data_IF_208673088136
#
_entry.id   IF_208673088136
#
_cell.length_a   1.000
_cell.length_b   1.000
_cell.length_c   1.000
_cell.angle_alpha   90.00
_cell.angle_beta   90.00
_cell.angle_gamma   90.00
#
_symmetry.space_group_name_H-M   'P 1'
#
loop_
_entity.id
_entity.type
_entity.pdbx_description
1 polymer ?
#
# COMPACT_ATOMS: atom_id res chain seq x y z
N UNK A 1 -31.16 -42.33 53.40
CA UNK A 1 -31.54 -43.60 54.45
C UNK A 1 -32.79 -43.28 55.15
N UNK A 2 -33.82 -44.03 54.72
CA UNK A 2 -34.83 -44.61 55.28
C UNK A 2 -36.08 -43.27 54.43
N UNK A 3 -37.24 -43.56 53.67
CA UNK A 3 -38.47 -44.71 53.94
C UNK A 3 -39.35 -43.57 54.57
N UNK A 4 -40.53 -43.78 54.36
CA UNK A 4 -41.19 -44.67 53.56
C UNK A 4 -42.82 -44.20 52.83
N UNK A 5 -43.60 -44.30 51.75
CA UNK A 5 -44.71 -44.82 51.64
C UNK A 5 -46.49 -44.30 52.34
N UNK A 6 -47.39 -43.92 51.69
CA UNK A 6 -47.82 -43.88 50.93
C UNK A 6 -49.58 -43.55 50.78
N UNK A 7 -50.20 -43.48 49.70
CA UNK A 7 -51.83 -43.66 49.23
C UNK A 7 -52.84 -42.34 49.56
N UNK A 8 -53.88 -42.50 49.40
CA UNK A 8 -54.34 -43.28 47.92
C UNK A 8 -55.74 -42.84 47.06
N UNK A 9 -56.34 -43.08 45.95
CA UNK A 9 -57.92 -43.02 45.54
C UNK A 9 -58.33 -41.90 44.67
N UNK A 10 -58.82 -42.70 42.99
CA UNK A 10 -59.24 -41.84 42.18
C UNK A 10 -60.01 -42.82 41.45
N UNK A 11 -60.97 -42.18 40.27
CA UNK A 11 -61.07 -42.53 39.04
C UNK A 11 -61.31 -41.00 38.43
N UNK A 12 -62.10 -40.81 37.03
CA UNK A 12 -62.95 -41.59 36.12
C UNK A 12 -63.48 -40.34 35.16
N UNK A 13 -63.85 -40.50 33.73
CA UNK A 13 -63.80 -41.85 32.80
C UNK A 13 -64.49 -41.25 31.82
N UNK A 14 -64.74 -42.36 30.28
CA UNK A 14 -65.47 -42.06 29.28
C UNK A 14 -65.62 -40.93 28.24
N UNK A 15 -64.45 -41.67 26.63
CA UNK A 15 -65.48 -41.91 25.79
C UNK A 15 -65.93 -41.05 24.87
N UNK A 16 -65.43 -40.52 23.22
CA UNK A 16 -66.11 -40.48 22.10
C UNK A 16 -66.53 -39.66 21.04
N UNK A 17 -66.38 -39.86 20.29
CA UNK A 17 -66.57 -39.39 18.78
C UNK A 17 -66.82 -38.19 17.91
N UNK A 18 -65.99 -38.25 16.66
CA UNK A 18 -66.72 -37.00 15.88
C UNK A 18 -67.49 -36.77 14.85
N UNK A 19 -67.57 -35.36 14.32
CA UNK A 19 -67.91 -34.85 13.32
C UNK A 19 -67.13 -33.65 12.82
N UNK A 20 -66.91 -34.06 11.39
CA UNK A 20 -66.02 -33.22 10.47
C UNK A 20 -67.04 -32.16 9.83
N UNK A 21 -66.42 -31.06 10.07
CA UNK A 21 -67.51 -29.63 9.48
C UNK A 21 -66.31 -28.36 8.95
N UNK A 22 -66.15 -27.82 8.00
CA UNK A 22 -65.70 -27.11 7.24
C UNK A 22 -64.29 -27.20 7.57
N UNK A 23 -63.29 -27.37 6.39
CA UNK A 23 -61.66 -27.08 5.90
C UNK A 23 -62.09 -25.92 5.72
N UNK A 24 -61.67 -24.99 6.26
CA UNK A 24 -61.09 -23.33 6.08
C UNK A 24 -59.96 -23.60 5.54
N UNK A 25 -59.61 -22.67 5.03
CA UNK A 25 -58.27 -22.13 4.43
C UNK A 25 -57.45 -22.03 5.56
N UNK A 26 -56.43 -22.70 5.61
CA UNK A 26 -55.46 -22.66 6.73
C UNK A 26 -54.08 -22.44 6.07
N UNK A 27 -53.42 -21.56 6.57
CA UNK A 27 -51.85 -21.15 7.00
C UNK A 27 -51.02 -21.74 7.38
N UNK A 28 -50.08 -22.48 6.93
CA UNK A 28 -48.60 -23.00 7.86
C UNK A 28 -48.05 -22.37 8.75
N UNK A 29 -47.35 -23.15 9.66
CA UNK A 29 -46.67 -21.83 10.82
C UNK A 29 -45.68 -21.02 9.56
N UNK A 30 -45.83 -19.72 9.91
CA UNK A 30 -44.00 -19.24 8.70
C UNK A 30 -42.99 -19.78 9.40
N UNK A 31 -42.08 -19.54 8.71
CA UNK A 31 -40.71 -19.98 8.77
C UNK A 31 -39.78 -18.78 9.76
N UNK A 32 -40.20 -18.92 11.25
CA UNK A 32 -40.24 -18.65 12.14
C UNK A 32 -39.71 -19.43 13.46
N UNK A 33 -39.20 -19.41 14.58
CA UNK A 33 -39.10 -20.14 15.95
C UNK A 33 -40.19 -19.41 17.00
N UNK A 34 -41.60 -19.81 16.22
CA UNK A 34 -42.74 -19.77 17.07
C UNK A 34 -43.37 -20.74 17.74
N UNK A 35 -43.42 -20.69 18.75
CA UNK A 35 -44.59 -22.00 19.74
C UNK A 35 -45.53 -22.55 19.11
N UNK A 36 -45.07 -24.12 19.40
CA UNK A 36 -45.92 -24.74 17.78
C UNK A 36 -47.45 -25.07 18.22
N UNK A 37 -48.18 -24.27 17.14
CA UNK A 37 -49.12 -24.19 16.28
C UNK A 37 -48.95 -24.37 14.72
N UNK A 38 -49.33 -25.58 14.57
CA UNK A 38 -48.65 -25.92 13.40
C UNK A 38 -49.18 -24.94 12.12
N UNK A 39 -50.49 -24.84 12.01
CA UNK A 39 -51.67 -24.35 11.37
C UNK A 39 -52.55 -22.93 11.58
N UNK A 40 -52.77 -22.22 10.97
CA UNK A 40 -53.45 -20.88 11.27
C UNK A 40 -54.71 -20.42 10.84
N UNK A 41 -56.27 -20.07 10.67
CA UNK A 41 -57.09 -20.43 10.18
C UNK A 41 -57.04 -18.55 9.28
N UNK A 42 -57.99 -18.70 8.63
CA UNK A 42 -57.68 -17.66 7.02
C UNK A 42 -58.05 -16.26 8.05
N UNK A 43 -57.02 -15.39 8.42
CA UNK A 43 -57.64 -14.05 8.77
C UNK A 43 -56.78 -14.06 10.13
N UNK A 44 -56.09 -15.29 10.40
CA UNK A 44 -55.28 -14.92 11.75
C UNK A 44 -54.19 -14.09 10.89
N UNK A 45 -53.71 -13.24 11.89
CA UNK A 45 -52.34 -12.19 11.54
C UNK A 45 -51.36 -12.80 12.65
N UNK A 46 -50.05 -12.48 12.41
CA UNK A 46 -49.23 -12.38 13.11
C UNK A 46 -48.06 -11.32 13.13
N UNK A 47 -47.65 -11.38 14.24
CA UNK A 47 -46.91 -9.91 14.03
C UNK A 47 -45.35 -9.96 15.09
N UNK A 48 -44.20 -9.73 14.59
CA UNK A 48 -43.09 -9.55 14.51
C UNK A 48 -42.14 -8.01 14.84
N UNK A 49 -41.32 -8.84 15.82
CA UNK A 49 -40.66 -7.69 16.14
C UNK A 49 -38.97 -7.91 15.79
N UNK A 50 -38.25 -6.96 15.34
CA UNK A 50 -37.07 -6.82 15.63
C UNK A 50 -36.38 -7.49 16.98
N UNK A 51 -35.51 -8.12 16.76
CA UNK A 51 -34.54 -9.17 17.71
C UNK A 51 -33.94 -8.06 18.70
N UNK A 52 -33.26 -8.48 19.82
CA UNK A 52 -32.36 -7.29 20.75
C UNK A 52 -31.10 -6.65 19.65
N UNK A 53 -31.47 -5.39 20.05
CA UNK A 53 -30.01 -4.99 19.83
C UNK A 53 -30.48 -3.99 18.10
N UNK A 54 -31.54 -4.45 17.58
CA UNK A 54 -32.00 -4.28 16.29
C UNK A 54 -33.40 -3.31 16.74
N UNK A 55 -33.50 -1.66 15.48
CA UNK A 55 -34.98 -1.51 15.44
C UNK A 55 -35.27 -1.69 13.77
N UNK A 56 -36.81 -1.06 13.50
CA UNK A 56 -36.91 -1.05 12.44
C UNK A 56 -36.26 -0.24 11.58
N UNK A 57 -36.71 -0.43 9.82
CA UNK A 57 -35.69 0.49 9.45
C UNK A 57 -36.81 2.08 8.78
N UNK A 58 -37.83 1.57 8.37
CA UNK A 58 -38.69 2.09 8.36
C UNK A 58 -40.06 1.65 9.84
N UNK A 59 -40.50 2.99 10.39
CA UNK A 59 -41.35 2.92 11.03
C UNK A 59 -42.97 2.52 10.98
N UNK A 60 -43.36 3.25 9.66
CA UNK A 60 -44.94 2.50 9.29
C UNK A 60 -45.20 1.53 8.20
N UNK A 61 -43.88 0.80 7.95
CA UNK A 61 -43.66 -0.32 7.47
C UNK A 61 -44.79 -1.20 8.40
N UNK A 62 -45.48 -2.65 7.67
CA UNK A 62 -46.34 -3.34 8.22
C UNK A 62 -45.46 -4.69 8.98
N UNK A 63 -45.94 -4.49 10.81
CA UNK A 63 -44.92 -5.24 11.54
C UNK A 63 -46.11 -6.60 11.49
N UNK A 64 -46.77 -6.72 10.66
CA UNK A 64 -47.30 -8.07 10.80
C UNK A 64 -48.09 -8.85 9.43
N UNK A 65 -48.05 -9.74 9.20
CA UNK A 65 -48.39 -10.82 8.30
C UNK A 65 -49.41 -11.17 7.92
N UNK A 66 -50.65 -11.20 7.64
CA UNK A 66 -52.32 -11.82 7.61
C UNK A 66 -52.42 -13.47 6.59
N UNK A 67 -53.18 -13.98 7.05
CA UNK A 67 -53.26 -15.08 6.35
C UNK A 67 -54.60 -15.25 5.71
N UNK A 68 -54.07 -15.09 4.24
CA UNK A 68 -55.44 -15.11 2.97
C UNK A 68 -55.16 -16.02 2.13
N UNK A 69 -56.62 -16.68 2.38
CA UNK A 69 -56.58 -17.89 0.95
C UNK A 69 -55.52 -19.05 1.17
N UNK A 70 -54.98 -19.33 2.44
CA UNK A 70 -54.03 -20.22 2.46
C UNK A 70 -52.29 -19.59 2.05
N UNK A 71 -52.40 -18.04 1.83
CA UNK A 71 -51.23 -17.66 1.78
C UNK A 71 -50.74 -16.15 2.87
N UNK A 72 -49.72 -16.79 3.50
CA UNK A 72 -49.45 -15.05 4.22
C UNK A 72 -49.13 -13.82 3.13
N UNK A 73 -49.57 -12.64 3.79
CA UNK A 73 -48.90 -11.76 2.92
C UNK A 73 -47.94 -11.69 2.73
N UNK A 74 -46.75 -10.78 2.24
CA UNK A 74 -45.81 -10.36 2.30
C UNK A 74 -45.46 -9.58 3.77
N UNK A 75 -44.00 -10.09 4.49
CA UNK A 75 -43.64 -8.70 5.60
C UNK A 75 -42.71 -7.77 5.22
N UNK A 76 -43.51 -6.61 5.58
CA UNK A 76 -42.41 -5.44 4.88
C UNK A 76 -41.78 -4.79 5.78
N UNK A 77 -41.97 -5.50 7.19
CA UNK A 77 -40.45 -5.14 8.32
C UNK A 77 -39.08 -5.10 8.54
N UNK A 78 -38.27 -4.61 8.10
CA UNK A 78 -37.07 -4.19 7.67
C UNK A 78 -35.92 -4.22 8.90
N UNK A 79 -35.33 -4.41 9.21
CA UNK A 79 -34.53 -4.50 10.64
C UNK A 79 -33.02 -4.36 10.09
N UNK A 80 -32.53 -2.84 11.01
CA UNK A 80 -31.32 -2.75 11.27
C UNK A 80 -30.88 -2.43 12.82
N UNK A 81 -29.47 -2.63 13.09
CA UNK A 81 -28.59 -2.69 14.16
C UNK A 81 -29.28 -1.23 14.93
N UNK A 82 -29.27 -1.12 16.36
CA UNK A 82 -29.24 0.22 16.52
C UNK A 82 -27.83 0.75 16.84
N UNK A 83 -27.96 2.18 17.30
CA UNK A 83 -26.70 2.29 17.48
C UNK A 83 -26.74 2.89 18.89
N UNK A 84 -25.30 2.86 19.43
CA UNK A 84 -25.22 3.73 20.94
C UNK A 84 -24.69 4.84 21.37
N UNK A 85 -24.57 5.71 19.85
CA UNK A 85 -24.11 6.74 19.36
C UNK A 85 -22.58 6.72 20.09
N UNK A 86 -21.88 8.38 20.23
CA UNK A 86 -20.96 8.32 20.30
C UNK A 86 -19.85 7.99 21.54
N UNK A 87 -19.09 7.36 21.78
CA UNK A 87 -18.59 7.69 23.54
C UNK A 87 -17.78 8.76 23.29
N UNK A 88 -17.41 9.64 24.69
CA UNK A 88 -16.67 10.66 24.98
C UNK A 88 -14.96 9.94 25.22
N UNK A 89 -14.44 11.07 25.31
CA UNK A 89 -13.44 10.85 25.94
C UNK A 89 -13.24 10.51 27.23
N UNK A 90 -12.68 10.07 28.15
CA UNK A 90 -12.69 9.91 29.56
C UNK A 90 -11.10 10.52 30.26
N UNK A 91 -10.92 10.43 31.20
CA UNK A 91 -9.72 11.19 31.76
C UNK A 91 -8.66 10.30 31.41
N UNK A 92 -7.45 11.36 31.13
CA UNK A 92 -6.09 10.97 30.49
C UNK A 92 -6.38 9.58 29.86
N UNK A 93 -8.04 9.57 28.55
CA UNK A 93 -7.78 8.56 27.47
C UNK A 93 -8.65 8.80 26.74
N UNK A 94 -8.97 8.07 25.60
CA UNK A 94 -9.85 8.09 24.39
C UNK A 94 -10.44 6.33 24.37
N UNK A 95 -11.20 6.57 23.55
CA UNK A 95 -11.45 4.80 22.84
C UNK A 95 -11.53 4.72 21.67
N UNK A 96 -10.43 3.47 21.22
CA UNK A 96 -10.45 3.22 19.67
C UNK A 96 -11.46 2.29 19.24
N UNK A 97 -12.60 2.69 18.88
CA UNK A 97 -13.96 2.25 18.57
C UNK A 97 -14.09 1.16 16.95
N UNK A 98 -14.50 0.59 16.79
CA UNK A 98 -14.73 -0.08 15.76
C UNK A 98 -15.85 0.25 14.84
N UNK A 99 -16.87 1.15 15.42
CA UNK A 99 -18.21 1.40 14.80
C UNK A 99 -18.91 1.51 16.15
N UNK A 100 -20.42 2.18 15.92
CA UNK A 100 -21.19 2.71 16.63
C UNK A 100 -22.53 2.06 16.71
N UNK A 101 -22.15 0.90 16.09
CA UNK A 101 -23.60 0.35 15.84
C UNK A 101 -23.60 -1.50 17.22
N UNK A 102 -24.83 -1.97 17.33
CA UNK A 102 -25.01 -2.90 18.17
C UNK A 102 -23.92 -4.29 17.99
N UNK A 103 -23.11 -4.63 18.98
CA UNK A 103 -22.24 -5.44 18.60
C UNK A 103 -20.99 -5.07 18.37
N UNK A 104 -20.69 -3.49 17.70
CA UNK A 104 -19.50 -3.31 17.85
C UNK A 104 -18.64 -2.65 19.18
N UNK A 105 -17.33 -2.80 18.88
CA UNK A 105 -16.79 -2.56 20.30
C UNK A 105 -15.61 -1.42 20.18
N UNK A 106 -15.45 -0.68 21.37
CA UNK A 106 -14.62 0.02 22.27
C UNK A 106 -13.39 -0.26 22.97
N UNK A 107 -12.22 -0.10 22.73
CA UNK A 107 -10.99 -0.10 23.11
C UNK A 107 -10.48 0.99 23.76
N UNK A 108 -10.01 0.56 25.41
CA UNK A 108 -9.41 2.39 26.34
C UNK A 108 -8.23 2.31 25.75
N UNK A 109 -7.74 3.14 25.41
CA UNK A 109 -6.76 3.59 25.21
C UNK A 109 -5.89 4.88 26.10
N UNK A 110 -5.28 4.97 26.61
CA UNK A 110 -4.74 6.15 27.71
C UNK A 110 -3.70 7.00 26.87
N UNK A 111 -3.52 7.98 27.34
CA UNK A 111 -2.95 9.22 26.67
C UNK A 111 -1.47 9.17 26.73
N UNK A 112 -0.31 9.98 26.58
CA UNK A 112 0.95 9.84 26.36
C UNK A 112 1.25 9.84 27.84
N UNK A 113 1.80 9.08 28.41
CA UNK A 113 2.57 9.05 29.85
C UNK A 113 1.34 8.40 30.55
N UNK A 114 0.40 8.12 30.75
CA UNK A 114 -0.39 7.21 31.65
C UNK A 114 -0.54 5.83 31.19
N UNK A 115 -0.95 5.00 31.99
CA UNK A 115 -0.59 3.44 31.51
C UNK A 115 -2.23 3.40 32.72
N UNK A 116 -3.32 2.14 32.08
CA UNK A 116 -4.49 1.56 32.01
C UNK A 116 -4.31 0.62 34.00
N UNK A 117 -5.27 1.24 34.49
CA UNK A 117 -4.97 0.52 35.82
C UNK A 117 -6.22 -0.74 35.98
N UNK A 118 -5.64 -1.98 36.16
CA UNK A 118 -6.08 -3.11 36.08
C UNK A 118 -6.11 -3.69 34.62
N UNK A 119 -7.23 -4.46 34.59
CA UNK A 119 -7.61 -5.73 33.60
C UNK A 119 -8.15 -4.59 32.53
N UNK A 120 -7.70 -5.00 31.13
CA UNK A 120 -8.37 -4.46 29.65
C UNK A 120 -9.67 -4.93 29.73
N UNK A 121 -9.96 -3.74 30.12
CA UNK A 121 -12.08 -3.29 29.82
C UNK A 121 -12.53 -2.43 28.46
N UNK A 122 -12.20 -3.62 27.80
CA UNK A 122 -12.94 -3.11 26.40
C UNK A 122 -14.82 -3.14 26.25
N UNK A 123 -15.50 -2.00 25.99
CA UNK A 123 -16.64 -2.10 25.94
C UNK A 123 -17.64 -2.55 24.82
N UNK A 124 -18.51 -2.85 25.13
CA UNK A 124 -19.50 -3.29 23.57
C UNK A 124 -20.50 -2.89 23.67
N UNK A 125 -21.26 -2.14 22.37
CA UNK A 125 -22.57 -1.29 22.11
C UNK A 125 -23.78 -2.93 22.06
N UNK A 126 -24.38 -2.72 23.49
CA UNK A 126 -25.31 -3.68 23.75
C UNK A 126 -27.02 -2.48 23.52
N UNK A 127 -27.85 -3.27 23.64
CA UNK A 127 -29.50 -3.11 23.71
C UNK A 127 -29.74 -1.87 24.22
N UNK A 128 -29.00 -1.13 25.36
CA UNK A 128 -28.97 -0.11 26.03
C UNK A 128 -28.28 0.80 25.82
N UNK A 129 -27.11 0.75 25.40
CA UNK A 129 -26.07 1.38 25.15
C UNK A 129 -24.74 0.71 24.85
N UNK A 130 -23.32 1.92 25.17
CA UNK A 130 -22.34 1.24 25.30
C UNK A 130 -22.16 0.61 27.63
N UNK A 131 -22.38 -0.38 27.42
CA UNK A 131 -21.84 -0.97 28.44
C UNK A 131 -20.33 -1.17 29.39
N UNK A 132 -20.51 -0.86 30.71
CA UNK A 132 -19.16 -0.94 31.38
C UNK A 132 -19.56 0.08 31.69
N UNK A 133 -18.46 1.29 32.72
CA UNK A 133 -17.64 2.33 32.77
C UNK A 133 -16.89 2.59 32.58
N UNK A 134 -15.74 3.82 32.70
CA UNK A 134 -14.85 4.36 32.01
C UNK A 134 -13.89 4.00 32.86
N UNK A 135 -12.65 3.56 32.29
CA UNK A 135 -11.33 2.94 33.29
C UNK A 135 -10.59 3.95 33.31
N UNK A 136 -9.57 3.85 34.30
CA UNK A 136 -8.63 4.87 35.28
C UNK A 136 -7.55 5.17 34.56
N UNK A 137 -6.75 6.28 34.21
CA UNK A 137 -5.40 5.85 33.54
C UNK A 137 -4.75 7.09 34.42
N UNK A 138 -3.87 5.64 35.38
CA UNK A 138 -2.86 6.91 35.94
C UNK A 138 -1.66 6.66 35.49
N UNK A 139 -1.22 8.31 35.81
CA UNK A 139 0.63 9.03 35.25
C UNK A 139 1.44 7.54 35.73
N UNK A 140 2.28 7.42 34.54
CA UNK A 140 3.86 6.54 34.25
C UNK A 140 4.45 7.34 35.54
N UNK A 141 5.17 6.56 36.94
CA UNK A 141 6.04 7.02 38.02
C UNK A 141 7.51 6.06 37.51
N UNK A 142 8.07 7.08 37.53
CA UNK A 142 9.94 7.25 37.82
C UNK A 142 10.16 6.23 39.14
N UNK A 143 10.92 5.71 38.82
CA UNK A 143 11.95 5.82 40.44
C UNK A 143 12.50 7.05 40.77
N UNK A 144 13.46 6.81 41.53
CA UNK A 144 14.25 7.83 42.29
C UNK A 144 15.25 8.09 41.34
N UNK A 145 16.00 9.57 41.09
CA UNK A 145 16.61 9.67 39.91
C UNK A 145 18.15 9.43 39.87
N UNK A 146 18.78 8.76 39.01
CA UNK A 146 20.09 8.43 39.32
C UNK A 146 21.10 9.14 39.85
N UNK A 147 21.71 8.97 40.60
CA UNK A 147 22.82 9.20 41.06
C UNK A 147 24.08 9.93 40.19
N UNK A 148 24.50 10.98 40.03
CA UNK A 148 25.67 11.67 39.24
C UNK A 148 27.49 11.38 39.92
N UNK A 149 28.25 11.22 39.61
CA UNK A 149 29.56 11.22 39.96
C UNK A 149 30.18 12.69 40.34
N UNK A 150 30.41 12.90 41.51
CA UNK A 150 31.01 14.60 41.81
C UNK A 150 29.83 15.49 41.63
N UNK A 151 28.74 15.39 41.19
CA UNK A 151 27.50 15.85 41.73
C UNK A 151 26.22 15.63 42.46
N UNK A 152 25.50 16.34 42.45
CA UNK A 152 23.92 15.71 43.38
C UNK A 152 22.68 16.56 42.79
N UNK A 153 21.29 15.99 43.01
CA UNK A 153 20.30 16.96 43.13
C UNK A 153 20.19 18.07 43.97
N UNK A 154 19.35 19.18 43.12
CA UNK A 154 19.38 20.62 43.96
C UNK A 154 18.40 20.29 44.54
N UNK A 155 17.45 19.12 44.53
CA UNK A 155 16.43 19.16 45.60
C UNK A 155 16.31 17.47 46.14
N UNK A 156 15.70 17.47 47.27
CA UNK A 156 15.88 16.09 48.14
C UNK A 156 15.06 14.91 46.77
N UNK A 157 15.68 13.81 46.88
CA UNK A 157 15.01 12.81 46.01
C UNK A 157 13.89 12.15 46.87
N UNK A 158 12.45 12.27 45.60
CA UNK A 158 11.37 11.27 46.43
C UNK A 158 11.15 9.54 45.99
N UNK A 159 10.31 9.25 46.88
CA UNK A 159 10.52 7.96 46.16
C UNK A 159 9.74 7.31 44.92
N UNK A 160 8.99 8.43 44.30
CA UNK A 160 8.67 8.40 43.16
C UNK A 160 8.02 9.50 42.96
N UNK A 161 8.39 9.59 41.08
CA UNK A 161 8.13 11.03 40.28
C UNK A 161 6.46 10.12 39.17
N UNK A 162 5.74 11.20 39.51
CA UNK A 162 4.49 11.16 38.38
C UNK A 162 5.60 11.78 36.55
N UNK A 163 4.84 11.36 35.66
CA UNK A 163 5.00 11.58 34.62
C UNK A 163 5.30 13.52 34.19
N UNK A 164 6.31 13.71 33.27
CA UNK A 164 6.35 15.03 33.28
C UNK A 164 7.43 15.67 34.23
N UNK A 165 7.45 15.44 35.77
CA UNK A 165 7.88 15.87 36.65
C UNK A 165 9.24 16.16 36.83
N UNK A 166 9.87 17.23 36.97
CA UNK A 166 11.10 17.25 36.62
C UNK A 166 12.47 17.05 37.62
N UNK A 167 13.65 16.83 37.53
CA UNK A 167 14.82 17.34 39.09
C UNK A 167 16.08 17.73 38.07
N UNK A 168 16.61 18.75 38.71
CA UNK A 168 17.84 19.05 38.72
C UNK A 168 18.79 18.70 39.28
N UNK A 169 19.76 18.31 38.49
CA UNK A 169 21.25 18.68 38.48
C UNK A 169 22.35 19.77 39.09
N UNK A 170 22.99 19.56 40.08
CA UNK A 170 24.28 20.77 39.84
C UNK A 170 25.64 19.69 40.37
N UNK A 171 26.53 20.32 39.91
CA UNK A 171 27.99 19.50 39.80
C UNK A 171 28.90 20.34 41.51
N UNK A 172 29.69 19.46 41.91
CA UNK A 172 30.35 20.10 42.92
C UNK A 172 31.36 21.14 42.45
N UNK A 173 31.69 22.25 43.41
CA UNK A 173 32.61 22.92 43.59
C UNK A 173 33.50 23.22 42.65
N UNK A 174 33.68 23.53 41.36
CA UNK A 174 34.76 23.78 40.50
C UNK A 174 34.77 23.15 38.93
N UNK A 175 33.89 21.99 39.04
CA UNK A 175 33.51 21.00 38.29
C UNK A 175 32.29 22.09 36.96
N UNK A 176 32.64 21.23 36.01
CA UNK A 176 31.79 21.64 34.56
C UNK A 176 30.57 20.79 34.84
N UNK A 177 29.49 21.04 34.55
CA UNK A 177 27.81 19.85 33.98
C UNK A 177 27.97 19.88 32.58
N UNK A 178 28.30 18.74 31.92
CA UNK A 178 27.69 18.32 30.58
C UNK A 178 26.76 17.41 30.57
N UNK A 179 26.26 18.14 29.57
CA UNK A 179 24.43 17.54 29.10
C UNK A 179 23.24 18.13 30.05
N UNK A 180 22.20 18.06 29.82
CA UNK A 180 21.04 18.93 30.16
C UNK A 180 20.70 18.73 32.10
N UNK A 181 20.99 19.94 32.47
CA UNK A 181 20.97 19.95 34.06
C UNK A 181 19.96 19.25 34.59
N UNK A 182 18.26 19.44 34.01
CA UNK A 182 17.22 19.17 33.98
C UNK A 182 16.81 17.96 33.49
N UNK A 183 15.98 16.69 34.42
CA UNK A 183 15.69 16.09 33.48
C UNK A 183 14.49 15.74 33.94
N UNK A 184 13.24 15.26 32.63
CA UNK A 184 11.96 14.65 33.14
C UNK A 184 11.56 13.24 33.33
N UNK A 185 10.88 12.76 34.19
CA UNK A 185 9.85 11.67 33.98
C UNK A 185 9.07 11.60 32.66
N UNK A 186 9.70 10.12 31.77
CA UNK A 186 9.61 9.95 30.56
C UNK A 186 8.15 9.09 30.51
N UNK A 187 7.60 8.62 29.45
CA UNK A 187 6.11 7.55 29.13
C UNK A 187 7.13 6.22 29.45
N UNK A 188 8.42 5.92 29.46
CA UNK A 188 8.88 4.45 29.57
C UNK A 188 9.27 4.37 30.92
N UNK A 189 8.80 5.37 32.45
CA UNK A 189 9.28 5.36 33.51
C UNK A 189 10.66 5.27 33.88
N UNK A 190 11.68 6.41 33.19
CA UNK A 190 12.63 6.91 33.30
C UNK A 190 12.84 8.37 32.97
N UNK A 191 14.09 8.76 33.92
CA UNK A 191 14.15 10.34 33.80
C UNK A 191 15.02 10.22 32.34
N UNK A 192 14.51 11.72 31.42
CA UNK A 192 15.13 11.68 30.17
C UNK A 192 15.24 13.49 29.92
N UNK A 193 16.37 13.51 29.37
CA UNK A 193 17.51 12.75 28.92
C UNK A 193 18.47 12.06 29.83
N UNK A 194 19.35 11.37 29.40
CA UNK A 194 20.09 10.94 30.30
C UNK A 194 20.76 11.94 31.02
N UNK A 195 21.79 11.60 32.59
CA UNK A 195 21.82 12.45 33.98
C UNK A 195 23.40 12.72 32.85
N UNK A 196 23.58 14.36 33.33
CA UNK A 196 24.44 15.12 33.17
C UNK A 196 25.60 14.81 33.61
N UNK A 197 26.98 14.76 33.35
CA UNK A 197 28.29 14.66 34.11
C UNK A 197 29.36 15.54 34.56
N UNK A 198 29.82 15.71 35.57
CA UNK A 198 30.45 16.52 36.36
C UNK A 198 31.88 16.14 35.88
N UNK A 199 32.45 17.16 35.61
CA UNK A 199 34.25 17.28 34.86
C UNK A 199 34.56 18.33 35.37
N UNK A 200 35.96 17.72 35.49
CA UNK A 200 37.25 19.05 35.96
C UNK A 200 37.56 19.65 34.43
N UNK A 201 37.37 21.20 33.92
CA UNK A 201 37.75 21.54 33.19
C UNK A 201 36.58 21.56 31.55
N UNK A 202 37.04 21.44 30.81
CA UNK A 202 36.43 21.28 29.35
C UNK A 202 36.54 19.94 28.80
N UNK A 203 35.93 19.60 27.78
CA UNK A 203 35.58 18.33 27.01
C UNK A 203 36.61 18.67 25.53
N UNK A 204 37.21 17.97 24.64
CA UNK A 204 38.36 18.02 24.12
C UNK A 204 36.86 18.28 23.09
N UNK A 205 36.97 19.17 22.23
CA UNK A 205 36.09 20.01 20.99
C UNK A 205 36.13 19.34 20.01
N UNK A 206 35.39 18.80 19.28
CA UNK A 206 35.24 17.52 18.05
C UNK A 206 34.60 18.43 17.21
N UNK A 207 35.54 18.89 16.10
CA UNK A 207 35.09 20.12 15.29
C UNK A 207 35.12 19.16 14.02
N UNK A 208 34.19 18.49 13.61
CA UNK A 208 34.83 17.72 11.90
C UNK A 208 34.85 18.88 10.73
N UNK A 209 35.95 18.27 9.76
CA UNK A 209 36.70 19.11 8.95
C UNK A 209 37.28 20.78 9.35
N UNK A 210 37.74 20.69 10.53
CA UNK A 210 38.34 22.11 11.19
C UNK A 210 39.30 21.28 11.99
N UNK A 211 40.56 22.92 12.06
CA UNK A 211 41.65 22.32 12.68
C UNK A 211 41.92 23.05 13.88
N UNK A 212 43.06 22.70 14.56
CA UNK A 212 42.92 23.81 16.00
C UNK A 212 44.14 24.70 15.36
N UNK A 213 44.11 26.09 15.13
CA UNK A 213 45.56 26.55 15.11
C UNK A 213 46.17 27.02 15.99
N UNK A 214 45.84 27.26 17.16
CA UNK A 214 45.95 27.82 18.72
C UNK A 214 45.36 27.36 19.42
N UNK A 215 45.92 27.68 20.81
CA UNK A 215 45.51 28.00 22.34
C UNK A 215 46.76 26.65 22.72
N UNK A 216 45.92 26.41 23.96
CA UNK A 216 46.24 24.92 24.75
C UNK A 216 46.08 23.64 24.17
N UNK A 217 47.10 22.44 24.78
CA UNK A 217 46.72 21.35 24.15
C UNK A 217 45.90 20.75 25.57
N UNK A 218 44.78 19.40 25.23
CA UNK A 218 43.71 19.03 26.51
C UNK A 218 45.07 17.58 27.46
N UNK A 219 44.84 18.16 28.54
CA UNK A 219 43.36 18.06 29.02
C UNK A 219 43.03 19.62 29.54
N UNK A 220 42.05 20.22 28.99
CA UNK A 220 41.70 21.83 29.51
C UNK A 220 40.97 22.28 30.15
N UNK A 221 41.88 22.60 31.52
CA UNK A 221 41.36 23.58 32.41
C UNK A 221 40.62 24.85 32.23
N UNK A 222 39.94 25.14 33.37
CA UNK A 222 39.38 26.78 33.61
C UNK A 222 40.30 27.73 33.05
N UNK A 223 39.92 28.37 32.06
CA UNK A 223 40.65 30.08 32.02
C UNK A 223 41.37 29.38 30.57
N UNK A 224 41.70 27.84 30.25
CA UNK A 224 42.44 27.63 28.93
C UNK A 224 41.66 27.41 27.61
N UNK A 225 42.23 28.44 26.50
CA UNK A 225 41.57 28.58 24.71
C UNK A 225 41.61 28.06 24.16
N UNK A 226 41.14 27.67 23.14
CA UNK A 226 41.52 26.90 21.75
C UNK A 226 40.94 27.75 20.77
N UNK A 227 41.77 28.03 19.48
CA UNK A 227 41.41 28.74 18.37
C UNK A 227 41.15 27.11 17.06
N UNK A 228 40.43 27.34 16.26
CA UNK A 228 40.05 26.38 15.27
C UNK A 228 40.18 27.40 14.03
N UNK A 229 40.48 26.71 12.68
CA UNK A 229 40.60 27.03 11.21
C UNK A 229 39.22 25.97 10.60
N UNK A 230 38.52 26.46 9.84
CA UNK A 230 38.05 25.14 9.18
C UNK A 230 38.90 24.71 7.86
N UNK A 231 38.77 23.74 7.45
CA UNK A 231 39.29 22.94 6.15
C UNK A 231 38.94 23.85 4.82
N UNK A 232 39.68 23.66 3.82
CA UNK A 232 39.59 24.36 2.52
C UNK A 232 38.19 23.73 1.78
N UNK A 233 37.37 24.08 1.72
CA UNK A 233 35.81 23.90 0.98
C UNK A 233 34.88 24.14 2.30
N UNK A 234 35.38 24.24 3.11
CA UNK A 234 34.57 24.66 4.31
C UNK A 234 34.54 26.26 5.15
N UNK A 235 33.39 26.26 5.55
CA UNK A 235 32.96 28.12 6.44
C UNK A 235 32.82 27.94 7.76
N UNK A 236 33.12 28.58 8.67
CA UNK A 236 33.04 28.44 10.17
C UNK A 236 31.83 29.45 10.34
N UNK A 237 31.08 28.34 11.30
CA UNK A 237 29.90 29.28 11.84
C UNK A 237 30.09 29.17 13.15
N UNK A 238 30.21 30.47 13.65
CA UNK A 238 30.53 30.38 15.49
C UNK A 238 31.26 31.36 15.36
N UNK A 239 32.28 31.36 16.73
CA UNK A 239 33.04 32.10 17.04
C UNK A 239 35.04 30.94 17.08
N UNK A 240 35.68 30.99 16.28
CA UNK A 240 37.12 30.67 16.03
C UNK A 240 37.46 30.42 16.91
N UNK A 241 37.64 31.13 18.49
CA UNK A 241 38.44 31.56 19.66
C UNK A 241 37.43 31.23 20.89
N UNK A 242 37.48 29.88 21.38
CA UNK A 242 36.64 29.24 22.58
C UNK A 242 37.51 29.19 24.02
N UNK A 243 36.73 29.76 24.73
CA UNK A 243 37.17 29.74 26.11
C UNK A 243 36.22 28.47 27.31
N UNK A 244 37.49 27.82 27.73
CA UNK A 244 36.95 26.90 28.69
C UNK A 244 36.96 27.69 30.24
N UNK A 245 35.18 27.55 30.23
CA UNK A 245 34.60 28.46 32.02
C UNK A 245 33.83 27.24 32.64
N UNK A 246 33.44 27.84 34.05
CA UNK A 246 32.21 27.15 34.77
C UNK A 246 31.39 26.58 34.21
N UNK A 247 30.46 26.25 33.00
CA UNK A 247 30.11 26.10 32.38
C UNK A 247 30.11 25.28 31.00
N UNK A 248 31.47 24.68 30.53
CA UNK A 248 31.75 24.78 29.79
C UNK A 248 32.34 25.29 28.33
N UNK A 249 32.58 25.45 27.08
CA UNK A 249 33.53 26.45 26.32
C UNK A 249 32.03 27.21 26.23
N UNK A 250 32.96 28.83 26.10
CA UNK A 250 32.02 29.44 26.08
C UNK A 250 33.32 30.95 25.16
N UNK A 251 32.31 31.04 23.81
CA UNK A 251 31.37 30.74 23.25
C UNK A 251 30.96 28.81 22.85
N UNK A 252 29.78 28.63 22.31
CA UNK A 252 30.16 27.07 21.71
C UNK A 252 31.44 27.58 20.75
N UNK A 253 31.80 25.35 20.77
CA UNK A 253 32.65 25.14 20.07
C UNK A 253 32.51 25.64 18.10
N UNK A 254 32.83 25.86 17.89
CA UNK A 254 32.19 26.11 16.16
C UNK A 254 32.31 25.12 15.40
N UNK A 255 31.19 25.17 14.29
CA UNK A 255 30.86 24.25 13.35
C UNK A 255 31.43 24.56 12.27
N UNK A 256 31.83 23.59 11.10
CA UNK A 256 32.22 23.75 9.90
C UNK A 256 31.32 23.17 8.85
N UNK A 257 30.83 23.99 8.16
CA UNK A 257 29.83 23.75 6.96
C UNK A 257 30.25 24.03 5.05
N UNK A 258 30.18 22.79 4.79
CA UNK A 258 30.62 22.83 3.13
C UNK A 258 29.90 24.09 2.57
N UNK A 259 31.03 24.73 1.55
CA UNK A 259 30.38 25.92 0.74
C UNK A 259 29.87 25.82 0.12
N UNK A 260 28.54 26.26 -0.05
CA UNK A 260 27.24 25.89 -0.97
C UNK A 260 27.47 26.38 -2.11
N UNK A 261 27.72 25.13 -3.22
CA UNK A 261 27.96 25.76 -4.89
C UNK A 261 26.58 26.27 -5.39
N UNK A 262 25.66 26.18 -5.11
CA UNK A 262 24.33 26.83 -4.82
C UNK A 262 23.58 25.79 -6.07
N UNK A 263 22.34 25.92 -6.55
CA UNK A 263 21.71 24.95 -7.14
C UNK A 263 21.77 24.63 -8.47
N UNK A 264 21.97 23.62 -9.39
CA UNK A 264 22.35 23.43 -10.77
C UNK A 264 21.51 23.99 -11.57
N UNK A 265 21.56 24.44 -12.60
CA UNK A 265 20.62 24.42 -13.65
C UNK A 265 20.08 23.40 -14.34
N UNK A 266 18.92 23.30 -15.10
CA UNK A 266 19.01 21.78 -16.31
C UNK A 266 19.28 22.71 -17.50
N UNK A 267 20.39 22.25 -18.35
CA UNK A 267 21.12 21.81 -19.43
C UNK A 267 20.35 21.63 -21.15
N UNK A 268 20.90 21.82 -21.75
CA UNK A 268 20.43 21.51 -23.40
C UNK A 268 19.83 19.79 -23.39
N UNK A 269 18.51 19.43 -23.28
CA UNK A 269 18.37 18.15 -23.38
C UNK A 269 18.60 16.88 -22.30
N UNK A 270 19.03 18.06 -21.14
CA UNK A 270 19.57 17.26 -19.81
C UNK A 270 18.97 17.54 -18.64
N UNK A 271 19.37 17.14 -16.93
CA UNK A 271 19.17 17.75 -16.19
C UNK A 271 19.77 16.84 -15.06
N UNK A 272 20.09 17.28 -13.67
CA UNK A 272 21.25 16.90 -12.90
C UNK A 272 20.54 16.35 -11.91
N UNK A 273 20.69 14.91 -11.84
CA UNK A 273 20.51 13.84 -10.41
C UNK A 273 21.62 14.90 -9.14
N UNK A 274 21.48 15.42 -8.29
CA UNK A 274 22.22 15.72 -7.25
C UNK A 274 21.80 14.95 -5.88
N UNK A 275 23.20 14.58 -5.77
CA UNK A 275 22.89 14.45 -3.79
C UNK A 275 23.02 15.11 -2.84
N UNK A 276 22.85 16.98 -3.53
CA UNK A 276 23.13 17.67 -2.48
C UNK A 276 23.85 19.10 -2.68
N UNK A 277 24.37 20.07 -2.37
CA UNK A 277 24.57 21.56 -2.82
C UNK A 277 25.94 22.13 -2.38
N UNK A 278 26.82 20.99 -1.03
CA UNK A 278 27.82 21.55 -0.38
C UNK A 278 29.06 21.08 -0.52
N UNK A 279 30.02 21.93 -0.37
CA UNK A 279 31.47 21.04 -0.74
C UNK A 279 31.46 19.44 -0.26
N UNK A 280 31.82 19.07 -1.71
CA UNK A 280 31.95 17.28 -1.96
C UNK A 280 30.66 16.59 -2.40
N UNK A 281 29.40 17.26 -2.52
CA UNK A 281 28.63 16.90 -3.33
C UNK A 281 28.96 16.36 -4.77
N UNK A 282 27.54 15.70 -5.21
CA UNK A 282 28.29 15.17 -6.01
C UNK A 282 26.39 15.51 -7.14
N UNK A 283 26.74 15.65 -8.81
CA UNK A 283 26.06 16.25 -9.65
C UNK A 283 26.57 15.01 -10.73
N UNK A 284 25.01 13.96 -10.99
CA UNK A 284 24.81 13.14 -12.34
C UNK A 284 23.88 13.66 -13.06
N UNK A 285 25.03 13.73 -14.92
CA UNK A 285 23.88 14.30 -15.91
C UNK A 285 22.99 12.99 -15.96
N UNK A 286 22.06 13.33 -16.51
CA UNK A 286 20.97 12.39 -17.02
C UNK A 286 20.15 13.60 -18.29
N UNK A 287 20.34 12.95 -19.21
CA UNK A 287 19.32 13.07 -20.96
C UNK A 287 17.65 13.03 -20.55
N UNK A 288 17.40 13.37 -21.14
CA UNK A 288 15.76 14.07 -21.70
C UNK A 288 15.27 12.40 -22.44
N UNK A 289 14.22 12.49 -22.68
CA UNK A 289 13.92 11.14 -23.61
C UNK A 289 14.25 11.05 -24.55
N UNK A 290 15.17 10.31 -25.36
CA UNK A 290 15.64 9.69 -26.95
C UNK A 290 16.57 11.33 -26.91
N UNK A 291 17.68 11.31 -26.38
CA UNK A 291 19.16 11.52 -25.91
C UNK A 291 19.66 10.88 -25.07
N UNK A 292 21.04 11.11 -25.47
CA UNK A 292 21.92 10.16 -24.88
C UNK A 292 23.29 11.01 -24.44
N UNK A 293 23.91 11.11 -23.22
CA UNK A 293 25.18 11.85 -23.42
C UNK A 293 26.27 11.57 -24.02
N UNK A 294 26.85 12.50 -24.94
CA UNK A 294 28.12 12.21 -25.72
C UNK A 294 28.98 12.53 -24.64
N UNK A 295 30.50 11.38 -25.14
CA UNK A 295 31.70 11.73 -24.10
C UNK A 295 31.13 10.49 -23.50
N UNK A 296 32.45 10.46 -21.97
CA UNK A 296 32.22 10.04 -20.97
C UNK A 296 31.62 10.49 -19.83
N UNK A 297 30.95 9.67 -19.01
CA UNK A 297 30.27 10.46 -17.59
C UNK A 297 30.91 11.59 -16.76
N UNK A 298 30.25 12.42 -17.06
CA UNK A 298 30.65 13.46 -16.62
C UNK A 298 29.96 14.04 -15.26
N UNK A 299 30.26 13.30 -14.21
CA UNK A 299 29.73 13.75 -12.95
C UNK A 299 30.61 14.89 -12.37
N UNK A 300 29.88 15.77 -12.34
CA UNK A 300 29.87 17.25 -11.46
C UNK A 300 30.33 16.96 -10.11
N UNK A 301 31.30 17.68 -9.48
CA UNK A 301 31.30 17.47 -7.61
C UNK A 301 31.66 18.87 -6.99
N UNK A 302 31.04 19.80 -6.13
CA UNK A 302 31.03 20.92 -5.62
C UNK A 302 32.30 20.83 -4.78
N UNK A 303 32.95 22.22 -5.52
CA UNK A 303 34.23 22.75 -5.13
C UNK A 303 34.13 23.48 -4.25
N UNK A 304 35.55 24.28 -3.53
CA UNK A 304 35.52 25.68 -3.27
C UNK A 304 35.74 26.90 -3.93
N UNK A 305 34.72 26.84 -5.05
CA UNK A 305 34.66 27.59 -6.19
C UNK A 305 33.44 27.67 -7.00
N UNK A 306 32.81 26.53 -6.64
CA UNK A 306 31.24 26.15 -7.24
C UNK A 306 31.50 24.58 -7.69
N UNK A 307 30.93 24.46 -8.59
CA UNK A 307 30.54 23.00 -8.88
C UNK A 307 31.38 23.25 -10.51
N UNK A 308 32.28 22.29 -10.11
CA UNK A 308 33.27 21.97 -10.92
C UNK A 308 32.89 21.10 -12.51
N UNK A 309 33.69 21.12 -13.97
CA UNK A 309 33.18 20.67 -14.72
C UNK A 309 32.85 21.75 -15.70
N UNK A 310 31.80 21.30 -16.57
CA UNK A 310 31.00 22.34 -17.86
C UNK A 310 29.42 21.83 -18.26
N UNK A 311 28.74 22.23 -18.39
CA UNK A 311 27.84 21.12 -18.58
C UNK A 311 28.33 20.30 -19.98
N UNK A 312 27.52 18.94 -19.81
CA UNK A 312 27.63 18.42 -20.55
C UNK A 312 26.98 18.01 -22.21
N UNK A 313 26.88 17.74 -23.32
CA UNK A 313 25.98 17.49 -24.52
C UNK A 313 24.96 16.01 -23.91
N UNK A 314 23.83 16.48 -23.99
CA UNK A 314 23.02 15.07 -24.47
C UNK A 314 23.06 15.49 -26.24
N UNK A 315 23.08 14.18 -26.82
CA UNK A 315 22.57 14.41 -28.40
C UNK A 315 21.98 13.65 -28.80
N UNK A 316 20.72 13.71 -29.25
CA UNK A 316 19.61 12.92 -30.00
C UNK A 316 19.95 11.26 -30.64
N UNK A 317 19.65 10.30 -30.36
CA UNK A 317 19.37 8.58 -30.46
C UNK A 317 19.33 9.02 -31.99
N UNK A 318 19.70 8.32 -32.65
CA UNK A 318 20.19 8.52 -33.95
C UNK A 318 19.51 7.03 -34.55
N UNK A 319 18.98 6.34 -35.70
CA UNK A 319 18.47 5.91 -36.17
C UNK A 319 19.21 5.42 -37.58
N UNK A 320 19.51 4.41 -38.07
CA UNK A 320 20.57 3.67 -38.94
C UNK A 320 19.17 4.24 -40.48
N UNK A 321 19.56 3.92 -41.69
CA UNK A 321 18.40 4.55 -42.88
C UNK A 321 17.24 3.08 -42.76
N UNK A 322 16.53 3.87 -42.94
CA UNK A 322 15.17 3.07 -42.83
C UNK A 322 15.02 1.77 -43.94
N UNK A 323 14.55 1.00 -42.91
CA UNK A 323 13.72 -0.54 -43.96
C UNK A 323 13.65 -0.66 -45.00
N UNK A 324 14.36 -1.11 -46.46
CA UNK A 324 13.51 -0.93 -47.51
C UNK A 324 12.09 -2.20 -47.54
N UNK A 325 10.90 -1.50 -48.11
CA UNK A 325 9.95 -2.26 -48.11
C UNK A 325 9.91 -3.14 -49.57
N UNK A 326 9.01 -4.34 -49.97
CA UNK A 326 8.82 -5.10 -51.01
C UNK A 326 7.70 -3.96 -51.67
N UNK A 327 7.89 -4.03 -52.98
CA UNK A 327 6.73 -3.36 -53.96
C UNK A 327 6.55 -1.78 -53.91
N UNK A 328 7.33 -0.96 -52.55
CA UNK A 328 7.45 0.06 -51.77
C UNK A 328 8.81 0.71 -52.15
N UNK A 329 8.90 2.29 -51.79
CA UNK A 329 9.72 3.25 -51.83
C UNK A 329 8.96 4.52 -50.62
N UNK A 330 10.03 4.54 -50.21
CA UNK A 330 10.37 6.02 -49.56
C UNK A 330 9.54 7.09 -50.18
N UNK A 331 9.13 8.74 -49.86
CA UNK A 331 8.95 9.53 -50.41
C UNK A 331 9.85 9.90 -50.81
N UNK A 332 10.80 10.70 -49.68
CA UNK A 332 11.66 11.20 -49.97
C UNK A 332 12.98 10.41 -50.15
N UNK A 333 14.30 10.71 -50.61
CA UNK A 333 15.46 9.97 -50.72
C UNK A 333 16.15 9.36 -49.00
N UNK A 334 16.38 8.31 -48.92
CA UNK A 334 16.84 7.96 -47.40
C UNK A 334 18.31 8.61 -46.96
N UNK A 335 18.40 9.22 -45.71
CA UNK A 335 19.84 10.04 -45.22
C UNK A 335 20.38 8.66 -44.64
N UNK A 336 21.55 8.88 -44.66
CA UNK A 336 22.85 7.59 -43.82
C UNK A 336 22.35 7.19 -42.33
N UNK A 337 21.89 8.71 -41.54
CA UNK A 337 21.42 8.22 -39.93
C UNK A 337 19.86 9.53 -40.12
N UNK A 338 19.16 9.63 -39.38
CA UNK A 338 17.71 9.93 -38.76
C UNK A 338 17.50 10.38 -37.41
N UNK A 339 17.84 11.65 -36.66
CA UNK A 339 17.55 11.67 -35.60
C UNK A 339 16.25 11.81 -34.66
N UNK A 340 16.37 11.41 -33.62
CA UNK A 340 14.78 11.24 -32.44
C UNK A 340 13.94 11.87 -33.17
N UNK A 341 12.40 11.11 -33.35
CA UNK A 341 11.42 12.29 -33.47
C UNK A 341 11.52 12.37 -35.24
N UNK A 342 12.21 12.13 -35.99
CA UNK A 342 12.29 12.62 -37.68
C UNK A 342 11.55 11.79 -37.60
N UNK A 343 10.93 12.11 -38.86
CA UNK A 343 9.84 10.63 -39.64
C UNK A 343 10.30 10.67 -41.25
N UNK A 344 9.89 9.42 -41.61
CA UNK A 344 9.94 9.00 -43.20
C UNK A 344 8.33 8.36 -43.22
N UNK A 345 8.35 8.92 -44.51
CA UNK A 345 6.58 8.32 -45.37
C UNK A 345 7.15 7.24 -46.55
N UNK A 346 6.32 6.31 -46.26
CA UNK A 346 6.26 5.02 -47.31
C UNK A 346 5.27 5.08 -48.41
N UNK A 347 5.35 5.53 -49.93
CA UNK A 347 4.40 4.70 -50.91
C UNK A 347 4.54 3.96 -51.70
N UNK A 348 3.80 3.09 -51.96
CA UNK A 348 3.16 1.42 -52.95
C UNK A 348 3.62 2.24 -54.26
N UNK A 349 4.33 1.24 -54.84
CA UNK A 349 4.19 1.16 -56.22
C UNK A 349 2.88 1.28 -56.94
N UNK A 350 2.85 1.82 -58.14
CA UNK A 350 1.40 2.20 -58.74
C UNK A 350 0.94 0.92 -58.58
N UNK A 351 -0.65 0.78 -58.04
CA UNK A 351 -1.36 0.03 -58.67
C UNK A 351 -1.23 -0.94 -57.07
N UNK A 352 -0.82 -0.30 -55.90
CA UNK A 352 -0.44 -0.97 -54.80
C UNK A 352 -1.41 -0.58 -54.00
N UNK A 353 -2.27 -1.25 -52.79
CA UNK A 353 -2.70 -0.90 -51.27
C UNK A 353 -1.10 -0.97 -50.33
N UNK A 354 -1.72 0.11 -50.01
CA UNK A 354 -0.35 0.74 -48.44
C UNK A 354 -0.90 -0.42 -47.52
N UNK A 355 -0.58 -1.25 -46.48
CA UNK A 355 -1.30 -1.66 -45.51
C UNK A 355 -0.30 -1.62 -44.20
N UNK A 356 -0.54 -1.01 -43.21
CA UNK A 356 0.02 -0.19 -41.66
C UNK A 356 0.10 1.54 -41.78
N UNK A 357 1.59 1.72 -41.07
CA UNK A 357 1.38 2.99 -40.59
C UNK A 357 2.28 3.39 -42.17
N UNK A 358 2.02 4.38 -42.48
CA UNK A 358 2.47 5.15 -44.30
C UNK A 358 3.87 5.51 -43.38
N UNK A 359 3.74 6.63 -42.24
CA UNK A 359 4.76 7.29 -41.50
C UNK A 359 5.53 6.75 -40.50
N UNK A 360 6.94 6.35 -40.39
CA UNK A 360 7.83 6.00 -38.96
C UNK A 360 8.44 7.00 -38.31
N UNK A 361 8.59 7.23 -37.20
CA UNK A 361 9.69 8.02 -36.39
C UNK A 361 10.55 7.53 -36.32
N UNK A 362 11.91 8.06 -35.95
CA UNK A 362 12.89 6.96 -35.37
C UNK A 362 12.96 7.31 -33.59
N UNK A 363 13.12 6.29 -33.14
CA UNK A 363 12.38 6.00 -31.96
C UNK A 363 13.79 5.96 -30.67
N UNK A 364 13.58 6.03 -29.29
CA UNK A 364 14.34 6.32 -28.32
C UNK A 364 15.05 4.58 -28.28
N UNK A 365 15.07 3.66 -29.39
CA UNK A 365 15.34 2.53 -29.41
C UNK A 365 16.65 2.06 -30.77
N UNK A 366 16.55 3.02 -31.00
CA UNK A 366 17.72 3.80 -32.29
C UNK A 366 17.25 2.94 -33.84
N UNK A 367 15.37 2.38 -33.60
CA UNK A 367 14.72 1.74 -34.34
C UNK A 367 13.77 2.77 -34.84
N UNK A 368 13.34 2.69 -36.22
CA UNK A 368 11.80 3.39 -36.75
C UNK A 368 10.74 2.85 -35.94
N UNK A 369 10.05 3.45 -35.58
CA UNK A 369 8.37 3.07 -34.90
C UNK A 369 7.35 3.50 -35.43
N UNK A 370 6.06 3.03 -35.85
CA UNK A 370 5.94 1.37 -35.76
C UNK A 370 7.06 0.85 -36.86
N UNK A 371 6.26 -0.27 -37.17
CA UNK A 371 7.17 -1.31 -37.98
C UNK A 371 6.78 -0.98 -39.12
N UNK A 372 7.26 -1.24 -40.39
CA UNK A 372 7.41 -0.92 -41.71
C UNK A 372 5.68 -1.13 -42.42
N UNK A 373 5.36 -0.31 -43.17
CA UNK A 373 3.95 -0.67 -44.00
C UNK A 373 4.25 -1.80 -44.91
N UNK A 374 3.73 -2.78 -44.84
CA UNK A 374 3.28 -3.48 -46.86
C UNK A 374 2.43 -2.87 -47.81
N UNK A 375 3.18 -3.43 -48.84
CA UNK A 375 2.48 -3.32 -50.12
C UNK A 375 1.76 -4.73 -51.39
N UNK A 376 0.37 -4.23 -51.54
CA UNK A 376 -0.47 -5.30 -51.66
C UNK A 376 -1.36 -5.23 -52.66
N UNK A 377 -1.05 -5.94 -53.89
CA UNK A 377 -2.06 -6.19 -55.00
C UNK A 377 -3.57 -6.61 -54.60
N UNK A 378 -4.59 -5.38 -54.07
CA UNK A 378 -5.82 -5.06 -53.28
C UNK A 378 -5.11 -5.58 -52.29
N UNK A 379 -5.61 -6.45 -50.96
CA UNK A 379 -5.58 -7.25 -49.67
C UNK A 379 -5.27 -8.35 -49.56
N UNK A 380 -4.73 -8.91 -48.44
CA UNK A 380 -3.74 -10.16 -47.93
C UNK A 380 -5.28 -10.85 -47.35
N UNK A 381 -4.98 -11.93 -47.72
CA UNK A 381 -5.64 -13.28 -47.35
C UNK A 381 -5.93 -12.69 -46.06
N UNK A 382 -7.35 -12.70 -45.62
CA UNK A 382 -7.38 -13.08 -43.42
C UNK A 382 -7.06 -14.14 -43.14
N UNK A 383 -6.33 -14.18 -42.22
CA UNK A 383 -5.75 -15.69 -41.37
C UNK A 383 -6.94 -15.06 -39.87
N UNK A 384 -8.07 -15.81 -40.01
CA UNK A 384 -8.75 -15.48 -38.74
C UNK A 384 -8.87 -17.41 -38.27
N UNK A 385 -8.66 -17.62 -36.77
CA UNK A 385 -8.65 -18.55 -36.55
C UNK A 385 -9.76 -18.67 -35.79
N UNK A 386 -10.18 -20.29 -35.55
CA UNK A 386 -11.64 -20.74 -35.38
C UNK A 386 -12.43 -20.14 -36.57
N UNK A 387 -12.50 -19.36 -37.68
CA UNK A 387 -13.41 -18.75 -38.39
C UNK A 387 -13.65 -19.69 -39.95
N UNK A 388 -15.34 -19.76 -40.14
CA UNK A 388 -15.00 -19.69 -41.26
C UNK A 388 -15.94 -18.89 -42.24
N UNK A 389 -15.06 -18.90 -43.76
CA UNK A 389 -15.79 -18.10 -44.29
C UNK A 389 -17.07 -18.64 -45.00
N UNK A 390 -18.03 -18.38 -44.65
CA UNK A 390 -19.46 -18.10 -45.52
C UNK A 390 -19.79 -17.72 -46.64
N UNK A 391 -19.31 -16.80 -47.27
CA UNK A 391 -19.41 -15.75 -48.33
C UNK A 391 -18.12 -15.41 -49.39
N UNK A 392 -18.86 -14.67 -50.14
CA UNK A 392 -17.51 -13.54 -50.62
C UNK A 392 -16.49 -14.00 -52.05
N UNK A 393 -16.01 -13.48 -51.87
CA UNK A 393 -15.14 -13.42 -53.52
C UNK A 393 -13.58 -14.65 -52.97
N UNK A 394 -12.62 -15.18 -53.48
CA UNK A 394 -11.65 -16.12 -53.35
C UNK A 394 -10.37 -15.34 -53.52
N UNK A 395 -9.49 -15.44 -53.20
CA UNK A 395 -7.91 -14.67 -53.46
C UNK A 395 -7.35 -15.18 -54.77
N UNK A 396 -6.88 -14.03 -55.46
CA UNK A 396 -6.61 -12.72 -55.19
C UNK A 396 -7.74 -11.53 -54.68
N UNK A 397 -7.55 -10.94 -53.80
CA UNK A 397 -8.61 -9.98 -53.22
C UNK A 397 -8.50 -8.57 -53.97
N UNK A 398 -9.17 -8.45 -54.89
CA UNK A 398 -8.78 -7.54 -55.37
C UNK A 398 -9.63 -5.96 -54.66
N UNK A 399 -9.61 -4.59 -54.77
CA UNK A 399 -10.18 -3.38 -54.35
C UNK A 399 -11.91 -3.61 -54.71
N UNK A 400 -12.81 -3.79 -53.68
CA UNK A 400 -14.25 -3.29 -53.53
C UNK A 400 -14.29 -4.92 -53.37
N UNK A 401 -13.73 -6.10 -53.33
CA UNK A 401 -14.12 -7.71 -52.78
C UNK A 401 -14.29 -7.67 -51.51
N UNK A 402 -15.48 -8.44 -51.27
CA UNK A 402 -15.69 -8.63 -50.08
C UNK A 402 -16.01 -10.17 -49.22
N UNK A 403 -15.60 -9.85 -48.16
CA UNK A 403 -15.59 -11.49 -47.18
C UNK A 403 -16.80 -11.38 -46.36
N UNK A 404 -17.18 -12.50 -46.27
CA UNK A 404 -17.89 -12.56 -45.04
C UNK A 404 -17.59 -13.74 -43.94
N UNK A 405 -17.42 -13.71 -43.00
CA UNK A 405 -17.18 -14.99 -41.93
C UNK A 405 -17.75 -15.17 -40.39
N UNK A 406 -18.06 -16.17 -40.02
CA UNK A 406 -18.94 -17.00 -39.19
C UNK A 406 -17.81 -17.52 -38.14
N UNK A 407 -17.98 -17.68 -36.69
CA UNK A 407 -16.89 -18.01 -35.86
C UNK A 407 -17.44 -19.60 -35.80
N UNK A 408 -16.17 -20.42 -35.57
CA UNK A 408 -16.57 -21.91 -34.96
C UNK A 408 -17.60 -22.02 -33.94
N UNK A 409 -18.40 -23.28 -33.77
CA UNK A 409 -18.56 -23.59 -32.35
C UNK A 409 -18.17 -23.53 -31.52
N UNK A 410 -18.53 -23.06 -30.48
CA UNK A 410 -17.83 -22.52 -29.74
C UNK A 410 -16.96 -21.68 -29.13
N UNK A 411 -17.14 -20.41 -30.24
CA UNK A 411 -16.54 -19.20 -30.24
C UNK A 411 -17.35 -18.16 -30.92
N UNK A 412 -17.62 -16.72 -29.82
CA UNK A 412 -18.02 -16.03 -29.98
C UNK A 412 -17.37 -14.71 -31.12
N UNK A 413 -18.01 -14.07 -31.66
CA UNK A 413 -17.37 -13.21 -32.79
C UNK A 413 -17.54 -11.55 -32.24
N UNK A 414 -15.91 -10.80 -32.16
CA UNK A 414 -15.43 -9.29 -31.51
C UNK A 414 -15.25 -8.41 -33.15
N UNK A 415 -15.74 -8.19 -33.61
CA UNK A 415 -15.91 -7.46 -34.99
C UNK A 415 -16.75 -7.55 -35.79
N UNK A 416 -17.09 -7.43 -37.12
CA UNK A 416 -18.12 -7.07 -38.08
C UNK A 416 -17.67 -8.34 -38.81
N UNK A 417 -18.53 -9.18 -39.29
CA UNK A 417 -18.70 -10.42 -39.78
C UNK A 417 -17.86 -9.94 -41.35
N UNK A 418 -18.90 -9.41 -42.02
CA UNK A 418 -18.98 -8.63 -43.50
C UNK A 418 -17.30 -7.63 -43.27
N UNK A 419 -16.54 -7.64 -44.15
CA UNK A 419 -15.40 -7.20 -44.43
C UNK A 419 -15.11 -6.89 -46.43
N UNK A 420 -14.70 -5.85 -46.74
CA UNK A 420 -14.66 -5.23 -47.69
C UNK A 420 -12.79 -4.44 -47.92
N UNK A 421 -12.22 -5.39 -49.11
CA UNK A 421 -11.00 -4.92 -49.25
C UNK A 421 -11.22 -3.57 -50.30
N UNK A 422 -10.58 -2.57 -49.12
CA UNK A 422 -10.35 -0.94 -49.61
C UNK A 422 -8.95 -0.33 -49.85
N UNK A 423 -8.80 0.45 -50.31
CA UNK A 423 -7.71 1.23 -50.50
C UNK A 423 -6.31 0.86 -49.49
N UNK A 424 -6.48 1.04 -47.88
CA UNK A 424 -5.71 0.35 -47.19
C UNK A 424 -5.91 -0.57 -46.02
N UNK A 425 -6.11 -1.69 -47.36
CA UNK A 425 -6.72 -2.90 -47.06
C UNK A 425 -7.91 -3.47 -46.63
N UNK A 426 -8.11 -4.09 -45.76
CA UNK A 426 -9.88 -4.76 -45.34
C UNK A 426 -10.72 -3.66 -44.36
N UNK A 427 -11.40 -3.32 -44.86
CA UNK A 427 -12.31 -2.32 -43.51
C UNK A 427 -13.81 -2.71 -44.30
N UNK A 428 -14.62 -2.98 -42.63
CA UNK A 428 -13.46 -3.14 -41.28
C UNK A 428 -12.59 -4.40 -41.07
N UNK A 429 -11.73 -4.13 -39.98
CA UNK A 429 -11.19 -4.94 -39.84
C UNK A 429 -10.86 -6.58 -39.47
N UNK A 430 -10.53 -7.35 -39.95
CA UNK A 430 -10.82 -8.75 -39.95
C UNK A 430 -11.29 -9.07 -38.44
N UNK A 431 -12.37 -9.91 -38.09
CA UNK A 431 -12.88 -10.26 -36.85
C UNK A 431 -12.33 -10.78 -36.43
N UNK A 432 -12.36 -11.02 -34.82
CA UNK A 432 -11.64 -12.05 -34.21
C UNK A 432 -12.71 -12.97 -33.23
N UNK A 433 -12.44 -14.42 -33.41
CA UNK A 433 -13.06 -15.41 -32.38
C UNK A 433 -12.02 -15.54 -31.60
N UNK A 434 -13.20 -15.44 -30.31
CA UNK A 434 -12.95 -15.88 -28.83
C UNK A 434 -13.70 -17.04 -28.14
N UNK A 435 -13.25 -17.61 -27.64
CA UNK A 435 -13.63 -18.68 -26.67
C UNK A 435 -14.97 -18.39 -25.92
N UNK A 436 -15.63 -18.86 -25.81
CA UNK A 436 -17.06 -18.41 -25.34
C UNK A 436 -17.04 -19.86 -23.58
N UNK A 437 -16.77 -18.98 -22.64
CA UNK A 437 -15.95 -19.50 -21.74
C UNK A 437 -17.20 -20.12 -20.72
N UNK A 438 -18.38 -20.92 -21.64
CA UNK A 438 -19.67 -20.92 -21.15
C UNK A 438 -20.15 -22.50 -21.52
N UNK A 439 -18.74 -23.23 -22.87
CA UNK A 439 -19.16 -24.16 -22.93
C UNK A 439 -18.09 -25.35 -22.79
N UNK A 440 -16.74 -25.54 -22.40
CA UNK A 440 -16.19 -25.78 -21.57
C UNK A 440 -16.48 -26.86 -20.69
N UNK A 441 -17.01 -27.80 -20.38
CA UNK A 441 -17.35 -28.77 -19.64
C UNK A 441 -18.47 -29.72 -20.36
N UNK A 442 -18.23 -30.51 -21.54
CA UNK A 442 -18.52 -32.19 -21.56
C UNK A 442 -17.15 -32.83 -22.63
N UNK A 443 -16.97 -33.76 -22.23
CA UNK A 443 -15.98 -34.66 -22.44
C UNK A 443 -14.49 -34.92 -23.49
N UNK A 444 -13.67 -35.61 -22.61
CA UNK A 444 -13.13 -36.64 -23.09
C UNK A 444 -11.64 -36.25 -23.22
N UNK A 445 -10.81 -36.77 -22.21
CA UNK A 445 -9.47 -36.51 -22.49
C UNK A 445 -9.16 -37.44 -22.51
N UNK A 446 -8.66 -38.41 -23.01
CA UNK A 446 -8.11 -39.97 -22.88
C UNK A 446 -6.74 -40.26 -23.60
N UNK A 447 -5.95 -40.55 -22.68
CA UNK A 447 -4.35 -41.01 -23.22
C UNK A 447 -3.68 -40.47 -24.46
N UNK A 448 -2.17 -39.54 -24.00
CA UNK A 448 -0.64 -41.06 -23.94
C UNK A 448 0.71 -40.24 -23.86
N UNK A 449 0.92 -40.66 -23.06
CA UNK A 449 2.60 -39.57 -22.68
C UNK A 449 3.75 -40.97 -23.49
N UNK A 450 4.52 -40.10 -24.46
CA UNK A 450 5.98 -40.84 -24.32
C UNK A 450 7.45 -39.84 -23.80
N UNK A 451 7.84 -40.30 -22.58
CA UNK A 451 8.30 -39.14 -22.34
C UNK A 451 10.08 -39.56 -22.89
N UNK A 452 10.94 -39.30 -22.35
CA UNK A 452 12.67 -39.32 -23.02
C UNK A 452 13.61 -39.11 -21.54
N UNK A 453 14.60 -38.88 -21.46
CA UNK A 453 15.49 -39.01 -19.94
C UNK A 453 16.37 -38.37 -20.20
N UNK A 454 16.32 -37.39 -19.12
CA UNK A 454 17.68 -36.13 -18.68
C UNK A 454 17.88 -36.62 -17.18
N UNK A 455 19.38 -36.74 -16.73
CA UNK A 455 19.76 -37.28 -15.69
C UNK A 455 20.17 -35.80 -15.00
N UNK A 456 20.07 -35.67 -13.48
CA UNK A 456 21.30 -35.50 -12.39
C UNK A 456 20.75 -35.51 -10.72
N UNK A 457 21.45 -36.31 -10.56
CA UNK A 457 22.06 -36.63 -8.52
C UNK A 457 21.37 -35.77 -8.26
N UNK A 458 21.02 -35.58 -6.60
CA UNK A 458 21.40 -36.70 -5.93
C UNK A 458 21.39 -36.66 -4.35
N UNK A 459 20.08 -37.25 -3.23
CA UNK A 459 20.81 -37.46 -1.56
C UNK A 459 21.00 -36.83 -1.01
N UNK A 460 20.58 -36.80 0.34
CA UNK A 460 20.37 -37.53 1.17
C UNK A 460 18.94 -37.16 2.35
N UNK A 461 18.16 -37.41 3.18
CA UNK A 461 18.47 -38.71 4.14
C UNK A 461 18.34 -38.21 5.57
N UNK A 462 17.91 -38.73 6.70
CA UNK A 462 16.92 -39.68 7.46
C UNK A 462 16.50 -39.91 8.51
N UNK A 463 15.23 -40.16 8.56
CA UNK A 463 14.54 -40.30 10.00
C UNK A 463 14.40 -39.90 10.94
N UNK A 464 12.76 -40.12 12.25
CA UNK A 464 11.93 -39.29 12.36
C UNK A 464 11.78 -40.19 14.12
N UNK A 465 12.06 -39.62 15.32
CA UNK A 465 10.46 -39.61 15.59
C UNK A 465 10.88 -38.46 16.99
N UNK A 466 10.43 -37.75 17.73
CA UNK A 466 10.47 -37.24 19.25
C UNK A 466 10.46 -35.84 19.63
N UNK A 467 9.26 -35.40 18.98
CA UNK A 467 7.98 -34.02 19.55
C UNK A 467 9.01 -33.00 19.32
N UNK A 468 8.22 -31.56 19.72
CA UNK A 468 8.41 -30.50 19.05
C UNK A 468 7.81 -30.04 17.34
N UNK A 469 6.95 -28.87 17.25
CA UNK A 469 6.42 -28.78 15.63
C UNK A 469 7.23 -27.98 15.01
N UNK A 470 6.79 -28.06 13.61
CA UNK A 470 6.54 -27.00 12.55
C UNK A 470 6.07 -27.80 11.20
N UNK A 471 5.15 -26.71 10.76
CA UNK A 471 5.03 -26.56 9.23
C UNK A 471 5.53 -27.37 8.20
N UNK A 472 5.07 -27.91 7.68
CA UNK A 472 5.40 -28.09 6.27
C UNK A 472 3.86 -27.93 5.15
N UNK A 473 4.30 -27.42 4.09
CA UNK A 473 3.57 -27.49 2.75
C UNK A 473 3.28 -28.77 2.26
N UNK A 474 2.54 -29.41 2.01
CA UNK A 474 2.40 -30.33 0.78
C UNK A 474 1.77 -30.12 -0.56
N UNK A 475 2.26 -29.58 -1.34
CA UNK A 475 2.38 -29.84 -2.97
C UNK A 475 2.24 -30.80 -3.46
N UNK A 476 0.74 -32.21 -3.70
CA UNK A 476 0.65 -33.12 -4.49
C UNK A 476 0.23 -33.08 -5.49
N UNK A 477 0.78 -33.60 -6.78
CA UNK A 477 0.77 -33.66 -8.09
C UNK A 477 -0.77 -34.43 -8.52
N UNK A 478 -1.51 -33.50 -9.13
CA UNK A 478 -2.77 -34.26 -9.77
C UNK A 478 -3.09 -33.61 -10.53
#
# INVERSE_FOLDING_TARGET
MAFMLLNLCAPALFLCLLKAGSIRAQCTQPDADLPIRQSFPDGSTVTFECVIGHRPVDLEASRSITCQGNQWTSLELSCSRKSCGNLANFFHGRYEVTGNLFGDTAKPVCDKGYMLVGKETTRTCRDQGWDGRDPLCEPVKCSAPPAIENGQLEEESLESYDYLNAVSYRCNRGLNLIGQSTLHCSEDGTFKPDPPKCVDGCPVPTIPNGKRIGGKSPPYKLGNFVEYKCEDGYTMKGEAFIVCRANGWDPEPPTCIGKSCGNLADFFHGRYEVTGNLFGDTAKPVCDKGYMLAGKETTRTCRDQGWDGRDPLCEPVKCSAPPAIENGQLEDEPLESYDYLEAVTYRCNKGLNLIGNSTLRCSEDGTFKPDPPKCFDGCPVPTIPNAKRIDGRSPPYKLGNFIEYKCEDGYTMKGEAYIVCRANGWDPAPPRCIEDETKTNTKDSSMSIGAKVGIALGVVGLVVIGGVSLVYFMKRPS
#
